data_IF_009353946134
#
_entry.id   IF_009353946134
#
_cell.length_a   1.000
_cell.length_b   1.000
_cell.length_c   1.000
_cell.angle_alpha   90.00
_cell.angle_beta   90.00
_cell.angle_gamma   90.00
#
_symmetry.space_group_name_H-M   'P 1'
#
loop_
_entity.id
_entity.type
_entity.pdbx_description
1 polymer ?
#
# COMPACT_ATOMS: atom_id res chain seq x y z
N UNK A 1 -63.14 14.75 16.23
CA UNK A 1 -62.78 14.67 17.76
C UNK A 1 -61.03 14.48 17.96
N UNK A 2 -60.19 15.10 18.94
CA UNK A 2 -58.90 14.31 18.70
C UNK A 2 -58.49 13.22 19.61
N UNK A 3 -57.36 12.51 18.25
CA UNK A 3 -56.86 11.36 18.81
C UNK A 3 -56.50 11.54 20.50
N UNK A 4 -56.92 10.34 21.08
CA UNK A 4 -56.54 10.33 22.35
C UNK A 4 -55.29 9.72 22.52
N UNK A 5 -54.70 9.23 21.50
CA UNK A 5 -53.67 8.30 21.75
C UNK A 5 -52.23 9.27 21.60
N UNK A 6 -52.56 10.97 21.58
CA UNK A 6 -51.45 11.77 21.36
C UNK A 6 -51.38 12.42 22.60
N UNK A 7 -52.51 11.99 23.75
CA UNK A 7 -51.82 12.03 25.06
C UNK A 7 -51.10 10.96 25.99
N UNK A 8 -50.94 9.79 25.61
CA UNK A 8 -49.97 8.82 26.21
C UNK A 8 -48.27 8.97 25.67
N UNK A 9 -47.86 9.05 26.78
CA UNK A 9 -46.27 9.22 26.62
C UNK A 9 -45.78 7.70 25.98
N UNK A 10 -46.21 7.12 26.09
CA UNK A 10 -45.84 5.71 25.02
C UNK A 10 -45.87 6.09 23.58
N UNK A 11 -46.35 6.84 22.96
CA UNK A 11 -47.01 6.84 21.83
C UNK A 11 -45.77 6.99 21.12
N UNK A 12 -45.20 6.07 19.76
CA UNK A 12 -44.40 6.63 19.00
C UNK A 12 -44.51 7.35 17.84
N UNK A 13 -45.52 7.71 17.59
CA UNK A 13 -45.82 8.96 16.74
C UNK A 13 -45.66 10.69 17.67
N UNK A 14 -45.67 10.42 18.33
CA UNK A 14 -45.11 11.65 19.45
C UNK A 14 -44.20 12.03 19.24
N UNK A 15 -43.74 13.58 18.61
CA UNK A 15 -42.43 14.22 18.28
C UNK A 15 -40.87 13.96 19.21
N UNK A 16 -41.45 14.06 20.60
CA UNK A 16 -40.56 13.94 21.54
C UNK A 16 -40.12 12.46 21.39
N UNK A 17 -40.81 10.98 21.13
CA UNK A 17 -40.75 9.83 21.05
C UNK A 17 -39.60 9.97 19.97
N UNK A 18 -40.09 10.33 18.67
CA UNK A 18 -39.32 9.95 17.36
C UNK A 18 -37.79 10.91 17.33
N UNK A 19 -37.92 11.80 18.11
CA UNK A 19 -36.73 12.44 18.12
C UNK A 19 -35.94 11.99 19.09
N UNK A 20 -36.21 11.03 20.04
CA UNK A 20 -35.61 9.73 20.99
C UNK A 20 -35.18 8.54 20.38
N UNK A 21 -35.74 8.21 19.23
CA UNK A 21 -35.48 6.98 18.52
C UNK A 21 -34.20 7.60 17.17
N UNK A 22 -34.80 8.49 16.99
CA UNK A 22 -33.87 9.15 16.04
C UNK A 22 -32.20 9.34 16.30
N UNK A 23 -32.20 9.74 17.42
CA UNK A 23 -30.88 10.17 18.42
C UNK A 23 -30.30 8.56 18.42
N UNK A 24 -30.76 7.70 19.06
CA UNK A 24 -30.34 6.51 18.98
C UNK A 24 -30.07 5.48 17.83
N UNK A 25 -30.58 5.78 16.61
CA UNK A 25 -30.19 5.10 15.63
C UNK A 25 -28.99 5.74 15.04
N UNK A 26 -29.12 7.05 15.53
CA UNK A 26 -27.81 7.84 14.90
C UNK A 26 -26.50 7.42 15.64
N UNK A 27 -26.33 7.33 16.74
CA UNK A 27 -25.52 6.81 17.92
C UNK A 27 -25.04 5.07 16.88
N UNK A 28 -26.10 4.65 17.14
CA UNK A 28 -25.98 3.69 16.83
C UNK A 28 -25.25 3.55 15.41
N UNK A 29 -25.62 4.15 14.15
CA UNK A 29 -25.17 4.22 12.91
C UNK A 29 -23.79 5.01 13.28
N UNK A 30 -23.49 5.59 13.91
CA UNK A 30 -22.01 6.27 13.84
C UNK A 30 -21.31 4.57 14.66
N UNK A 31 -21.39 3.90 15.38
CA UNK A 31 -20.85 2.74 15.87
C UNK A 31 -20.64 1.73 15.11
N UNK A 32 -22.28 1.66 14.27
CA UNK A 32 -21.48 0.97 13.10
C UNK A 32 -20.71 1.46 11.99
N UNK A 33 -20.63 2.67 11.98
CA UNK A 33 -19.62 3.18 10.82
C UNK A 33 -17.63 2.90 11.25
N UNK A 34 -17.71 3.09 12.73
CA UNK A 34 -16.51 3.20 13.25
C UNK A 34 -16.17 1.63 13.66
N UNK A 35 -17.04 0.64 13.79
CA UNK A 35 -16.77 -0.86 13.34
C UNK A 35 -16.75 -1.43 12.03
N UNK A 36 -16.95 -0.88 10.88
CA UNK A 36 -16.84 -1.39 9.57
C UNK A 36 -15.27 -0.48 9.12
N UNK A 37 -15.32 0.33 9.77
CA UNK A 37 -13.62 0.83 9.51
C UNK A 37 -12.88 0.24 10.07
N UNK A 38 -13.09 -0.69 11.58
CA UNK A 38 -11.81 -1.23 11.87
C UNK A 38 -11.64 -2.70 11.05
N UNK A 39 -13.01 -2.78 11.09
CA UNK A 39 -13.13 -4.36 10.25
C UNK A 39 -12.23 -3.97 8.94
N UNK A 40 -12.29 -3.29 8.30
CA UNK A 40 -11.46 -2.61 6.62
C UNK A 40 -10.31 -2.84 6.99
N UNK A 41 -9.60 -2.25 8.03
CA UNK A 41 -8.50 -2.37 8.50
C UNK A 41 -7.95 -3.56 9.02
N UNK A 42 -8.60 -4.62 9.58
CA UNK A 42 -7.95 -5.56 9.95
C UNK A 42 -8.24 -6.69 8.41
N UNK A 43 -9.38 -6.14 7.29
CA UNK A 43 -9.05 -7.20 5.86
C UNK A 43 -8.00 -6.73 5.32
N UNK A 44 -7.23 -4.95 5.67
CA UNK A 44 -6.11 -5.11 4.47
C UNK A 44 -5.06 -5.58 5.71
N UNK A 45 -4.98 -5.63 6.93
CA UNK A 45 -3.46 -6.49 7.55
C UNK A 45 -3.20 -7.62 7.20
N UNK A 46 -4.70 -8.61 7.18
CA UNK A 46 -4.70 -9.83 6.58
C UNK A 46 -4.59 -9.77 4.97
N UNK A 47 -5.04 -9.21 4.05
CA UNK A 47 -4.44 -9.12 2.28
C UNK A 47 -3.39 -8.79 2.34
N UNK A 48 -2.00 -7.91 3.54
CA UNK A 48 -0.88 -7.80 3.45
C UNK A 48 0.12 -8.84 3.98
N UNK A 49 -0.59 -9.63 4.74
CA UNK A 49 -0.21 -10.88 5.60
C UNK A 49 0.18 -11.79 4.64
N UNK A 50 -0.98 -12.26 3.80
CA UNK A 50 -1.01 -13.38 3.06
C UNK A 50 0.02 -12.91 1.68
N UNK A 51 -0.01 -11.77 1.25
CA UNK A 51 0.78 -11.27 0.51
C UNK A 51 2.16 -11.95 0.39
N UNK A 52 2.95 -11.33 1.94
CA UNK A 52 4.05 -11.36 2.08
C UNK A 52 4.61 -13.09 2.52
N UNK A 53 3.32 -13.81 2.88
CA UNK A 53 3.17 -14.98 2.64
C UNK A 53 3.06 -15.76 1.82
N UNK A 54 2.56 -15.19 0.33
CA UNK A 54 2.84 -15.77 -1.06
C UNK A 54 4.37 -15.67 -1.13
N UNK A 55 5.00 -13.91 -1.18
CA UNK A 55 6.21 -13.69 -1.63
C UNK A 55 6.90 -14.51 -0.99
N UNK A 56 7.22 -15.14 0.50
CA UNK A 56 8.00 -15.75 0.86
C UNK A 56 8.35 -17.21 0.24
N UNK A 57 6.67 -17.75 0.27
CA UNK A 57 6.90 -18.98 -0.45
C UNK A 57 7.97 -18.95 -1.67
N UNK A 58 7.27 -17.69 -2.62
CA UNK A 58 7.86 -17.95 -3.57
C UNK A 58 9.17 -17.79 -4.03
N UNK A 59 9.98 -17.41 -3.16
CA UNK A 59 11.52 -16.42 -2.87
C UNK A 59 12.02 -17.98 -2.10
N UNK A 60 11.59 -19.18 -1.93
CA UNK A 60 12.06 -20.37 -1.15
C UNK A 60 12.84 -20.34 0.12
N UNK A 61 12.33 -19.22 0.71
CA UNK A 61 13.41 -18.49 2.06
C UNK A 61 12.78 -20.18 3.11
N UNK A 62 14.27 -20.33 3.96
CA UNK A 62 13.83 -21.06 5.21
C UNK A 62 13.03 -20.40 5.84
N UNK A 63 12.39 -20.83 7.28
CA UNK A 63 11.53 -20.55 7.93
C UNK A 63 12.21 -19.43 9.12
N UNK A 64 13.58 -18.81 9.17
CA UNK A 64 14.49 -18.48 10.01
C UNK A 64 14.28 -17.14 9.18
N UNK A 65 14.52 -17.37 7.72
CA UNK A 65 14.49 -15.82 7.55
C UNK A 65 13.06 -14.95 7.05
N UNK A 66 12.28 -16.01 7.21
CA UNK A 66 11.06 -15.86 7.35
C UNK A 66 10.78 -14.74 8.52
N UNK A 67 11.07 -15.34 9.64
CA UNK A 67 10.86 -14.61 10.78
C UNK A 67 11.60 -13.37 11.18
N UNK A 68 12.50 -13.09 10.80
CA UNK A 68 13.70 -11.88 11.17
C UNK A 68 12.98 -10.98 9.79
N UNK A 69 12.35 -11.23 8.86
CA UNK A 69 12.08 -10.34 8.03
C UNK A 69 10.59 -9.41 8.34
N UNK A 70 9.92 -10.81 8.52
CA UNK A 70 8.45 -10.29 9.50
C UNK A 70 8.03 -10.03 10.62
N UNK A 71 9.27 -10.18 11.57
CA UNK A 71 8.89 -9.71 12.81
C UNK A 71 8.67 -7.83 12.69
N UNK A 72 7.56 -7.64 12.18
CA UNK A 72 7.02 -5.73 11.96
C UNK A 72 7.76 -5.17 13.02
N UNK A 73 7.52 -5.42 14.39
CA UNK A 73 8.75 -4.14 15.68
C UNK A 73 9.56 -4.35 15.27
N UNK A 74 10.84 -5.06 15.08
CA UNK A 74 12.03 -5.00 15.02
C UNK A 74 12.83 -5.36 13.60
N UNK A 75 12.11 -5.65 12.30
CA UNK A 75 12.27 -5.81 11.26
C UNK A 75 12.88 -5.12 10.64
N UNK A 76 12.53 -3.54 11.24
CA UNK A 76 13.33 -1.92 10.30
C UNK A 76 14.51 -2.05 10.76
N UNK A 77 14.72 -2.71 12.08
CA UNK A 77 16.27 -2.36 13.04
C UNK A 77 17.34 -3.65 12.34
N UNK A 78 16.81 -4.68 12.57
CA UNK A 78 17.56 -5.79 11.82
C UNK A 78 17.83 -5.75 10.00
N UNK A 79 16.89 -5.13 9.57
CA UNK A 79 17.37 -5.12 7.93
C UNK A 79 18.45 -4.34 7.68
N UNK A 80 18.95 -2.99 8.35
CA UNK A 80 20.03 -2.05 7.91
C UNK A 80 21.30 -3.16 8.23
N UNK A 81 21.32 -4.10 9.46
CA UNK A 81 22.39 -4.74 10.04
C UNK A 81 22.85 -5.76 8.93
N UNK A 82 21.88 -6.35 8.17
CA UNK A 82 21.63 -7.68 6.98
C UNK A 82 22.74 -7.14 6.06
N UNK A 83 22.75 -5.88 5.85
CA UNK A 83 22.90 -5.04 4.79
C UNK A 83 24.29 -4.34 4.55
N UNK A 84 25.15 -4.61 5.93
CA UNK A 84 26.32 -3.90 6.24
C UNK A 84 27.32 -5.17 5.95
N UNK A 85 26.84 -6.20 5.94
CA UNK A 85 27.81 -7.47 5.75
C UNK A 85 28.31 -7.52 4.12
N UNK A 86 27.39 -7.16 3.20
CA UNK A 86 28.16 -7.43 1.56
C UNK A 86 28.70 -6.13 1.14
N UNK A 87 28.58 -4.90 1.94
CA UNK A 87 28.88 -3.89 0.78
C UNK A 87 30.17 -2.73 1.57
N UNK A 88 30.31 -2.39 2.78
CA UNK A 88 30.29 -1.75 4.01
C UNK A 88 31.77 -2.92 5.26
N UNK A 89 32.58 -3.77 4.16
CA UNK A 89 33.40 -4.18 4.88
C UNK A 89 34.60 -3.15 5.22
N UNK A 90 34.77 -2.45 4.70
CA UNK A 90 35.99 -0.90 4.92
C UNK A 90 35.40 -0.23 5.69
N UNK A 91 34.57 0.20 5.84
CA UNK A 91 34.22 1.01 6.98
C UNK A 91 33.36 0.63 8.49
N UNK A 92 33.18 -0.50 8.73
CA UNK A 92 32.63 -1.10 9.79
C UNK A 92 33.67 -0.65 11.19
N UNK A 93 34.66 -1.33 11.03
CA UNK A 93 36.08 -1.45 11.57
C UNK A 93 36.57 0.09 11.82
N UNK A 94 36.22 0.73 11.42
CA UNK A 94 36.56 2.52 11.55
C UNK A 94 35.54 3.17 12.31
N UNK A 95 34.10 3.16 12.03
CA UNK A 95 33.24 3.49 12.72
C UNK A 95 32.99 3.12 14.11
N UNK A 96 33.03 1.59 14.26
CA UNK A 96 32.96 1.16 15.32
C UNK A 96 34.10 1.54 16.19
N UNK A 97 35.41 1.31 15.96
CA UNK A 97 36.42 2.01 16.51
C UNK A 97 35.79 3.61 17.11
N UNK A 98 35.49 4.81 16.82
CA UNK A 98 35.11 6.14 16.60
C UNK A 98 34.31 5.84 17.64
N UNK A 99 32.89 4.85 17.51
CA UNK A 99 31.86 4.95 18.82
C UNK A 99 32.37 4.58 19.90
N UNK A 100 32.77 3.74 20.03
CA UNK A 100 33.90 2.90 21.44
C UNK A 100 35.30 3.95 21.88
N UNK A 101 35.35 5.16 20.98
CA UNK A 101 36.53 5.99 21.26
C UNK A 101 37.82 5.49 20.94
N UNK A 102 38.24 4.45 20.07
CA UNK A 102 39.53 4.00 20.00
C UNK A 102 40.18 4.98 18.87
N UNK A 103 39.38 5.97 18.47
CA UNK A 103 39.92 6.59 16.85
C UNK A 103 39.03 7.72 17.44
N UNK A 104 39.48 9.00 16.94
CA UNK A 104 39.18 10.47 16.86
C UNK A 104 38.50 10.38 15.72
N UNK A 105 37.28 11.39 15.63
CA UNK A 105 37.02 11.41 14.28
C UNK A 105 37.16 12.19 13.16
N UNK A 106 38.53 13.51 14.27
CA UNK A 106 39.05 14.21 13.15
C UNK A 106 40.10 13.54 12.00
N UNK A 107 40.43 12.55 12.50
CA UNK A 107 41.57 11.25 11.44
C UNK A 107 40.83 11.30 10.46
N UNK A 108 38.71 10.85 10.44
CA UNK A 108 38.62 10.59 9.12
C UNK A 108 38.01 11.94 8.18
N UNK A 109 38.01 12.91 9.26
CA UNK A 109 38.29 13.91 8.05
C UNK A 109 39.26 14.84 7.43
N UNK A 110 40.35 14.23 7.94
CA UNK A 110 41.40 14.59 7.64
C UNK A 110 41.65 14.03 6.00
N UNK A 111 41.16 12.12 5.71
CA UNK A 111 41.49 11.81 5.11
C UNK A 111 40.73 12.23 3.82
N UNK A 112 39.57 12.92 4.29
CA UNK A 112 38.73 13.33 3.44
C UNK A 112 38.50 14.01 2.14
N UNK A 113 39.72 15.31 2.55
CA UNK A 113 40.19 16.32 2.05
C UNK A 113 41.33 15.85 0.59
N UNK A 114 41.53 14.96 0.64
CA UNK A 114 42.35 14.44 -0.87
C UNK A 114 41.13 13.53 -1.63
N UNK A 115 40.44 13.17 -1.27
CA UNK A 115 38.70 12.60 -2.10
C UNK A 115 38.13 13.33 -2.25
N UNK A 116 37.99 14.37 -2.90
CA UNK A 116 37.07 15.23 -3.39
C UNK A 116 37.54 15.41 -5.32
N UNK A 117 36.93 13.91 -5.86
CA UNK A 117 36.27 13.93 -7.29
C UNK A 117 35.07 13.09 -6.70
N UNK A 118 34.05 13.80 -6.47
CA UNK A 118 32.39 13.77 -6.20
C UNK A 118 32.21 13.67 -7.51
N UNK A 119 32.06 11.53 -8.20
CA UNK A 119 31.53 11.61 -9.01
C UNK A 119 29.61 11.52 -8.62
N UNK A 120 29.10 12.57 -9.51
CA UNK A 120 27.92 12.70 -8.68
C UNK A 120 26.74 11.03 -9.54
N UNK A 121 26.15 10.59 -8.84
CA UNK A 121 25.58 9.48 -9.52
C UNK A 121 24.50 10.36 -9.72
N UNK A 122 24.40 11.52 -10.44
CA UNK A 122 22.84 12.54 -11.11
C UNK A 122 23.94 11.92 -12.56
N UNK A 123 24.81 11.82 -12.67
CA UNK A 123 25.72 11.64 -13.86
C UNK A 123 25.78 10.41 -14.63
N UNK A 124 25.59 9.32 -13.80
CA UNK A 124 24.93 7.95 -14.39
C UNK A 124 23.82 7.55 -14.84
N UNK A 125 23.02 8.63 -13.99
CA UNK A 125 21.32 8.57 -14.17
C UNK A 125 21.66 8.95 -15.81
N UNK A 126 22.10 10.40 -15.52
CA UNK A 126 21.90 11.22 -16.95
C UNK A 126 22.03 10.83 -18.18
N UNK A 127 23.46 9.48 -17.99
CA UNK A 127 24.21 8.71 -19.30
C UNK A 127 22.86 8.18 -19.64
N UNK A 128 22.08 7.48 -18.47
CA UNK A 128 21.28 5.78 -18.76
C UNK A 128 19.99 6.43 -19.79
N UNK A 129 19.70 8.23 -19.42
CA UNK A 129 18.62 8.59 -19.90
C UNK A 129 18.92 9.32 -21.20
N UNK A 130 19.74 8.68 -22.13
CA UNK A 130 20.17 9.43 -23.62
C UNK A 130 18.94 8.88 -24.08
N UNK A 131 17.96 9.67 -24.49
CA UNK A 131 16.41 9.04 -24.96
C UNK A 131 16.94 9.05 -26.53
N UNK A 132 17.83 9.11 -27.24
CA UNK A 132 17.59 9.31 -28.20
C UNK A 132 17.88 8.46 -29.13
N UNK A 133 18.42 6.77 -28.90
CA UNK A 133 18.71 5.89 -29.11
C UNK A 133 17.68 5.17 -29.82
N UNK A 134 16.12 5.09 -29.25
CA UNK A 134 15.02 4.53 -28.95
C UNK A 134 13.87 4.52 -30.25
N UNK A 135 14.06 5.16 -30.67
CA UNK A 135 13.64 5.82 -32.23
C UNK A 135 13.22 5.14 -33.48
N UNK A 136 14.47 4.10 -33.95
CA UNK A 136 14.41 3.15 -34.56
C UNK A 136 14.67 1.66 -34.52
N UNK A 137 13.35 1.29 -33.84
CA UNK A 137 13.51 -0.08 -33.77
C UNK A 137 11.56 -0.23 -34.00
N UNK A 138 11.26 -0.01 -35.14
CA UNK A 138 9.78 -0.56 -35.60
C UNK A 138 9.62 -2.13 -35.47
N UNK A 139 10.37 -2.34 -33.93
CA UNK A 139 9.61 -3.68 -33.63
C UNK A 139 8.28 -4.26 -33.56
N UNK A 140 7.29 -5.01 -34.31
CA UNK A 140 6.29 -5.80 -34.32
C UNK A 140 6.04 -5.67 -32.77
N UNK A 141 5.43 -5.34 -31.62
CA UNK A 141 4.94 -5.69 -30.78
C UNK A 141 4.14 -6.96 -30.85
N UNK A 142 4.87 -8.39 -30.71
CA UNK A 142 3.73 -9.21 -30.74
C UNK A 142 3.32 -8.75 -28.50
N UNK A 143 2.20 -8.61 -29.05
CA UNK A 143 1.12 -8.55 -27.98
C UNK A 143 1.04 -9.68 -27.01
N UNK A 144 1.79 -10.09 -25.98
CA UNK A 144 1.45 -11.64 -25.37
C UNK A 144 0.54 -11.34 -25.13
N UNK A 145 -0.71 -12.40 -25.34
CA UNK A 145 -2.14 -12.62 -25.03
C UNK A 145 -2.04 -12.82 -23.52
N UNK A 146 -1.06 -13.55 -22.82
CA UNK A 146 -0.86 -13.79 -21.32
C UNK A 146 -0.55 -12.77 -20.54
N UNK A 147 0.11 -11.91 -20.99
CA UNK A 147 -0.18 -10.31 -19.79
C UNK A 147 -1.06 -10.46 -19.01
N UNK A 148 -1.05 -9.75 -18.09
CA UNK A 148 -1.94 -9.27 -16.80
C UNK A 148 -2.73 -8.23 -17.50
N UNK A 149 -2.26 -7.04 -18.08
CA UNK A 149 -2.49 -5.73 -18.18
C UNK A 149 -3.18 -5.75 -19.59
N UNK A 150 -3.15 -6.35 -20.12
CA UNK A 150 -3.46 -6.94 -21.81
C UNK A 150 -5.19 -8.06 -21.40
N UNK A 151 -5.22 -8.84 -20.37
CA UNK A 151 -5.88 -9.62 -19.56
C UNK A 151 -7.07 -8.37 -18.79
N UNK A 152 -6.55 -7.12 -18.68
CA UNK A 152 -7.13 -6.20 -18.04
C UNK A 152 -7.53 -5.16 -18.68
N UNK A 153 -7.34 -5.35 -19.66
CA UNK A 153 -7.63 -4.18 -21.08
C UNK A 153 -9.11 -4.87 -21.60
N UNK A 154 -8.63 -6.17 -21.97
CA UNK A 154 -9.91 -7.15 -22.81
C UNK A 154 -10.97 -7.01 -21.64
N UNK A 155 -11.03 -7.35 -20.28
CA UNK A 155 -12.04 -7.03 -19.52
C UNK A 155 -12.63 -6.06 -19.01
N UNK A 156 -12.11 -4.85 -19.39
CA UNK A 156 -12.43 -3.09 -19.23
C UNK A 156 -13.57 -2.88 -20.36
N UNK A 157 -12.88 -3.29 -21.87
CA UNK A 157 -13.78 -3.59 -22.85
C UNK A 157 -14.86 -4.17 -23.13
N UNK A 158 -14.61 -5.36 -22.70
CA UNK A 158 -15.93 -6.17 -22.84
C UNK A 158 -17.10 -5.84 -21.41
N UNK A 159 -16.48 -5.46 -20.93
CA UNK A 159 -17.77 -4.91 -19.80
C UNK A 159 -18.28 -3.46 -20.48
N UNK A 160 -17.56 -2.76 -20.79
CA UNK A 160 -18.28 -1.70 -21.63
C UNK A 160 -18.98 -1.75 -22.67
N UNK A 161 -18.52 -2.85 -23.55
CA UNK A 161 -19.59 -3.19 -24.36
C UNK A 161 -20.80 -3.96 -24.12
N UNK A 162 -20.50 -4.70 -22.89
CA UNK A 162 -22.03 -5.82 -22.25
C UNK A 162 -22.96 -4.33 -21.98
N UNK A 163 -22.49 -3.42 -21.00
CA UNK A 163 -23.15 -1.90 -20.49
C UNK A 163 -23.79 -1.42 -21.55
N UNK A 164 -23.03 -0.98 -22.87
CA UNK A 164 -23.86 -1.01 -23.86
C UNK A 164 -25.01 -1.54 -24.40
N UNK A 165 -24.71 -2.93 -24.49
CA UNK A 165 -25.71 -3.41 -25.14
C UNK A 165 -26.92 -3.95 -24.51
N UNK A 166 -27.16 -3.82 -22.93
CA UNK A 166 -27.82 -3.77 -21.96
C UNK A 166 -28.61 -2.65 -21.88
N UNK A 167 -28.18 -1.36 -22.36
CA UNK A 167 -29.09 -0.11 -22.32
C UNK A 167 -29.86 0.01 -23.72
N UNK A 168 -29.78 -0.99 -24.49
CA UNK A 168 -30.47 -1.02 -25.76
C UNK A 168 -31.85 -2.20 -25.22
N UNK A 169 -32.01 -2.62 -24.35
CA UNK A 169 -32.74 -3.50 -24.15
C UNK A 169 -34.00 -2.80 -23.00
N UNK A 170 -34.89 -2.56 -23.37
CA UNK A 170 -36.62 -2.67 -22.74
C UNK A 170 -36.82 -1.13 -21.70
N UNK A 171 -37.65 -0.37 -22.26
CA UNK A 171 -38.52 0.34 -21.79
C UNK A 171 -39.70 -0.18 -21.49
N UNK A 172 -39.94 -0.43 -19.66
CA UNK A 172 -41.02 -0.94 -19.25
C UNK A 172 -42.28 0.22 -19.47
N UNK A 173 -43.42 -0.24 -20.83
CA UNK A 173 -44.55 0.41 -20.91
C UNK A 173 -45.42 -0.04 -19.66
N UNK A 174 -45.81 0.70 -18.61
CA UNK A 174 -46.13 0.96 -17.65
C UNK A 174 -48.20 0.61 -18.28
N UNK A 175 -49.07 -0.41 -17.97
CA UNK A 175 -50.50 -0.31 -18.58
C UNK A 175 -51.20 -0.35 -16.98
#
# INVERSE_FOLDING_TARGET
MPDLNLKKSWNPKLLKNRAKVWKREQEVLQRYKKSRERELQIQEQQDRSNLLQLNSLKKGETPNQIDAENNYKTGWIYKNELKKNESTQSTGSSREDIMLGRKRLDEMLKNKKERVVVKCRFDDVVNAFNINDVKNSDEEKTVDKEDPLYKIQMAQQNSYHRSKRNSKIYKPTFR
#
